data_IF_664427187538
#
_entry.id   IF_664427187538
#
_cell.length_a   1.000
_cell.length_b   1.000
_cell.length_c   1.000
_cell.angle_alpha   90.00
_cell.angle_beta   90.00
_cell.angle_gamma   90.00
#
_symmetry.space_group_name_H-M   'P 1'
#
loop_
_entity.id
_entity.type
_entity.pdbx_description
1 polymer ?
#
# COMPACT_ATOMS: atom_id res chain seq x y z
N UNK A 1 -8.23 -7.50 11.75
CA UNK A 1 -9.71 -6.69 11.81
C UNK A 1 -9.20 -5.82 10.40
N UNK A 2 -10.03 -6.87 9.10
CA UNK A 2 -9.83 -5.85 7.74
C UNK A 2 -9.66 -6.89 6.70
N UNK A 3 -10.87 -7.06 6.50
CA UNK A 3 -11.47 -7.01 4.93
C UNK A 3 -12.54 -6.50 4.20
N UNK A 4 -14.14 -5.95 5.42
CA UNK A 4 -14.79 -5.01 4.92
C UNK A 4 -14.19 -4.10 4.36
N UNK A 5 -13.21 -2.91 5.06
CA UNK A 5 -12.76 -1.68 3.96
C UNK A 5 -12.80 -2.53 2.47
N UNK A 6 -12.01 -2.95 2.36
CA UNK A 6 -11.05 -3.56 1.08
C UNK A 6 -12.77 -4.68 -0.08
N UNK A 7 -13.49 -4.89 0.81
CA UNK A 7 -14.79 -5.16 -0.18
C UNK A 7 -15.63 -4.28 -0.69
N UNK A 8 -15.03 -2.89 -0.54
CA UNK A 8 -16.52 -1.79 -0.20
C UNK A 8 -15.61 -0.84 -1.61
N UNK A 9 -14.36 -1.12 -1.73
CA UNK A 9 -13.59 0.16 -2.90
C UNK A 9 -13.37 -1.06 -3.85
N UNK A 10 -13.85 -0.59 -4.84
CA UNK A 10 -13.58 -0.95 -5.85
C UNK A 10 -11.74 -0.83 -6.18
N UNK A 11 -11.08 -1.69 -7.18
CA UNK A 11 -10.27 -1.38 -7.41
C UNK A 11 -9.30 -1.70 -6.31
N UNK A 12 -9.49 -1.59 -4.75
CA UNK A 12 -8.67 -2.58 -4.39
C UNK A 12 -8.54 -3.64 -3.43
N UNK A 13 -7.91 -4.67 -3.24
CA UNK A 13 -7.39 -6.05 -2.86
C UNK A 13 -6.28 -6.02 -1.75
N UNK A 14 -6.34 -7.08 -0.93
CA UNK A 14 -5.93 -7.15 0.21
C UNK A 14 -4.59 -8.81 -0.67
N UNK A 15 -3.50 -8.30 -0.31
CA UNK A 15 -2.72 -9.87 -0.21
C UNK A 15 -2.13 -10.57 0.72
N UNK A 16 -1.82 -11.69 1.06
CA UNK A 16 -1.81 -12.48 2.04
C UNK A 16 -0.56 -13.05 1.97
N UNK A 17 0.61 -12.87 2.65
CA UNK A 17 1.85 -13.95 2.83
C UNK A 17 2.63 -13.69 4.28
N UNK A 18 3.62 -14.60 4.28
CA UNK A 18 4.05 -14.46 5.68
C UNK A 18 3.46 -14.23 6.89
N UNK A 19 2.09 -14.67 7.03
CA UNK A 19 1.42 -13.80 8.33
C UNK A 19 0.69 -12.56 8.15
N UNK A 20 1.42 -11.95 6.99
CA UNK A 20 0.97 -10.08 7.03
C UNK A 20 0.34 -9.97 6.17
N UNK A 21 -0.72 -8.87 6.08
CA UNK A 21 -1.44 -8.54 5.10
C UNK A 21 -1.15 -6.66 4.34
N UNK A 22 -1.05 -6.88 2.85
CA UNK A 22 -0.86 -5.45 2.11
C UNK A 22 -2.26 -5.00 1.25
N UNK A 23 -2.07 -3.77 1.20
CA UNK A 23 -2.99 -3.12 -0.16
C UNK A 23 -2.38 -3.42 -1.44
N UNK A 24 -2.90 -3.85 -2.44
CA UNK A 24 -2.31 -3.92 -3.85
C UNK A 24 -3.69 -3.39 -4.41
N UNK A 25 -3.59 -2.75 -5.50
CA UNK A 25 -4.54 -2.75 -6.96
C UNK A 25 -4.97 -3.95 -6.85
N UNK A 26 -6.44 -3.80 -7.75
CA UNK A 26 -6.65 -5.24 -8.83
C UNK A 26 -6.40 -4.98 -10.42
N UNK A 27 -5.81 -3.76 -10.19
CA UNK A 27 -5.21 -3.62 -11.99
C UNK A 27 -3.60 -4.16 -11.88
N UNK A 28 -3.92 -4.87 -12.96
CA UNK A 28 -2.70 -5.76 -13.14
C UNK A 28 -1.61 -5.21 -13.33
N UNK A 29 -0.49 -5.78 -12.76
CA UNK A 29 1.00 -5.12 -12.78
C UNK A 29 2.37 -6.26 -12.34
N UNK A 30 3.16 -6.41 -12.71
CA UNK A 30 4.32 -7.06 -12.63
C UNK A 30 5.19 -6.49 -11.69
N UNK A 31 4.60 -6.36 -10.68
CA UNK A 31 5.58 -6.18 -9.39
C UNK A 31 6.14 -6.91 -8.19
N UNK A 32 6.55 -7.81 -8.33
CA UNK A 32 7.29 -8.26 -6.69
C UNK A 32 7.35 -6.93 -6.04
N UNK A 33 7.11 -6.83 -4.56
CA UNK A 33 7.33 -6.01 -3.87
C UNK A 33 8.54 -4.73 -4.05
N UNK A 34 9.04 -4.72 -2.76
CA UNK A 34 10.21 -3.33 -2.84
C UNK A 34 11.07 -4.76 -3.29
N UNK A 35 12.25 -4.21 -3.88
CA UNK A 35 13.26 -5.24 -4.14
C UNK A 35 13.98 -4.79 -2.84
N UNK A 36 14.60 -6.21 -2.26
CA UNK A 36 15.39 -6.06 -1.08
C UNK A 36 16.67 -5.05 -1.45
N UNK A 37 16.99 -4.40 -0.58
CA UNK A 37 18.60 -3.60 -0.60
C UNK A 37 19.47 -4.66 -1.06
N UNK A 38 20.89 -4.35 -2.31
CA UNK A 38 22.00 -5.42 -2.88
C UNK A 38 22.32 -6.39 -1.49
N UNK A 39 21.51 -7.63 -1.25
CA UNK A 39 21.63 -8.62 -0.60
C UNK A 39 20.96 -9.30 0.47
N UNK A 40 20.09 -8.72 0.67
CA UNK A 40 19.28 -9.68 1.19
C UNK A 40 18.33 -10.63 0.65
N UNK A 41 17.84 -11.07 1.56
CA UNK A 41 16.63 -12.08 1.10
C UNK A 41 15.23 -11.59 0.58
N UNK A 42 14.68 -12.10 -0.54
CA UNK A 42 13.76 -11.66 -0.82
C UNK A 42 12.76 -11.99 0.25
N UNK A 43 11.72 -11.58 1.16
CA UNK A 43 10.56 -12.03 1.55
C UNK A 43 9.88 -12.36 0.34
N UNK A 44 9.14 -13.82 0.15
CA UNK A 44 8.02 -14.34 -0.86
C UNK A 44 7.21 -13.42 -0.67
N UNK A 45 7.15 -12.35 -1.66
CA UNK A 45 5.91 -12.09 -1.84
C UNK A 45 4.91 -12.48 -3.01
N UNK A 46 4.04 -12.47 -2.66
CA UNK A 46 3.21 -12.62 -4.39
C UNK A 46 2.92 -10.94 -5.02
N UNK A 47 3.55 -11.45 -6.38
CA UNK A 47 3.52 -10.40 -6.89
C UNK A 47 2.28 -9.88 -7.39
N UNK A 48 2.27 -8.62 -6.56
CA UNK A 48 1.00 -7.17 -7.07
C UNK A 48 1.36 -6.09 -7.69
N UNK A 49 0.48 -5.41 -7.75
CA UNK A 49 0.54 -4.24 -7.96
C UNK A 49 0.37 -3.14 -6.18
N UNK A 50 1.37 -3.51 -5.83
CA UNK A 50 1.30 -2.62 -4.52
C UNK A 50 1.65 -1.08 -4.49
N UNK A 51 0.66 -0.24 -3.99
CA UNK A 51 0.06 1.20 -3.53
C UNK A 51 1.01 1.83 -2.57
N UNK A 52 1.06 3.24 -2.77
CA UNK A 52 1.67 4.20 -1.86
C UNK A 52 0.36 4.07 -0.87
N UNK A 53 0.77 3.93 0.84
CA UNK A 53 0.50 4.03 1.91
C UNK A 53 0.98 5.76 2.36
N UNK A 54 0.18 6.34 3.20
CA UNK A 54 0.49 7.55 3.28
C UNK A 54 -0.96 7.16 4.99
N UNK A 55 -0.58 6.96 6.00
CA UNK A 55 -1.31 7.20 7.41
C UNK A 55 -1.19 8.83 8.11
N UNK A 56 -2.41 9.22 8.44
CA UNK A 56 -2.05 10.66 9.00
C UNK A 56 -0.73 11.64 8.29
N UNK A 57 -0.84 11.92 6.95
CA UNK A 57 -0.12 12.70 5.79
C UNK A 57 1.44 12.49 5.92
N UNK A 58 2.11 10.76 7.04
CA UNK A 58 3.09 10.73 6.73
C UNK A 58 3.00 9.23 5.31
N UNK A 59 3.96 8.98 4.77
CA UNK A 59 4.43 8.24 3.85
C UNK A 59 4.84 7.03 4.56
N UNK A 60 3.77 5.96 5.21
CA UNK A 60 4.12 4.77 5.46
C UNK A 60 4.82 3.64 4.59
N UNK A 61 4.68 3.57 3.18
CA UNK A 61 4.93 3.22 2.26
C UNK A 61 4.97 3.19 0.99
N UNK A 62 5.94 3.71 -0.09
CA UNK A 62 6.40 3.90 -1.24
C UNK A 62 6.82 3.00 -2.26
N UNK A 63 7.20 1.81 -1.81
CA UNK A 63 8.03 0.96 -2.70
C UNK A 63 9.22 1.34 -2.82
N UNK A 64 9.94 2.40 -2.18
CA UNK A 64 11.22 2.43 -2.27
C UNK A 64 12.03 0.84 -2.15
N UNK A 65 13.82 0.72 -3.04
CA UNK A 65 14.16 -0.08 -2.50
C UNK A 65 14.32 -0.44 -0.64
N UNK A 66 14.45 -1.86 -0.51
CA UNK A 66 14.89 -2.03 1.02
C UNK A 66 13.63 -1.25 1.89
N UNK A 67 12.53 -1.24 1.36
CA UNK A 67 11.74 -0.56 2.48
C UNK A 67 10.57 -1.38 2.55
N UNK A 68 10.43 -1.57 4.09
CA UNK A 68 9.37 -2.60 4.61
C UNK A 68 8.29 -1.96 4.01
N UNK A 69 7.60 -3.25 3.30
CA UNK A 69 5.74 -3.26 2.99
C UNK A 69 4.77 -2.79 4.31
N UNK A 70 4.09 -1.78 4.19
CA UNK A 70 3.36 -1.94 5.22
C UNK A 70 1.72 -2.85 5.62
N UNK A 71 2.20 -3.32 6.37
CA UNK A 71 0.93 -4.47 6.99
C UNK A 71 -0.11 -3.42 7.68
N UNK A 72 -1.26 -4.26 6.83
CA UNK A 72 -2.33 -3.11 7.39
C UNK A 72 -2.94 -3.86 8.93
N UNK A 73 -2.35 -4.33 9.16
CA UNK A 73 -2.40 -5.08 10.92
C UNK A 73 -2.38 -3.94 11.71
N UNK A 74 -0.49 -3.41 11.14
CA UNK A 74 0.12 -2.25 12.06
C UNK A 74 -1.80 -0.98 12.13
N UNK A 75 -2.63 -1.46 11.76
CA UNK A 75 -4.14 0.17 12.19
C UNK A 75 -4.50 -1.37 12.74
N UNK A 76 -5.16 -0.71 14.32
CA UNK A 76 -6.58 -1.00 14.79
C UNK A 76 -7.62 -0.26 13.67
N UNK A 77 -8.60 -1.06 13.49
CA UNK A 77 -9.54 0.02 12.61
C UNK A 77 -10.78 0.19 13.52
N UNK A 78 -10.47 0.18 14.75
CA UNK A 78 -11.41 1.28 15.65
C UNK A 78 -10.88 2.48 15.61
N UNK A 79 -9.76 2.78 15.03
CA UNK A 79 -9.02 4.12 15.02
C UNK A 79 -8.90 4.80 13.92
N UNK A 80 -9.55 4.36 12.53
CA UNK A 80 -9.55 4.63 11.68
C UNK A 80 -10.68 5.62 11.16
N UNK A 81 -10.35 6.72 10.87
CA UNK A 81 -11.55 7.56 10.85
C UNK A 81 -11.94 8.19 9.11
N UNK A 82 -11.52 8.01 8.83
CA UNK A 82 -11.15 8.09 6.60
C UNK A 82 -10.18 7.17 6.19
N UNK A 83 -10.62 6.94 5.19
CA UNK A 83 -10.01 5.78 4.19
C UNK A 83 -9.80 6.71 2.69
N UNK A 84 -9.24 7.52 2.32
CA UNK A 84 -9.41 7.59 0.46
C UNK A 84 -8.32 6.81 -0.07
N UNK A 85 -9.30 6.60 -1.64
CA UNK A 85 -8.26 5.32 -2.32
C UNK A 85 -8.13 6.55 -4.08
N UNK A 86 -6.84 6.80 -4.17
CA UNK A 86 -6.91 7.20 -5.64
C UNK A 86 -6.10 5.97 -6.42
N UNK A 87 -6.37 6.12 -7.63
CA UNK A 87 -5.93 5.36 -8.83
C UNK A 87 -4.78 6.11 -9.73
N UNK A 88 -3.76 6.10 -10.28
CA UNK A 88 -2.31 6.42 -10.41
C UNK A 88 -3.49 7.94 -11.29
N UNK A 89 -4.59 7.73 -12.27
CA UNK A 89 -5.20 8.64 -12.94
C UNK A 89 -5.84 9.95 -11.85
N UNK A 90 -5.91 9.49 -10.70
CA UNK A 90 -6.65 10.52 -9.78
C UNK A 90 -6.25 11.06 -8.92
N UNK A 91 -4.40 10.24 -8.29
CA UNK A 91 -3.97 10.93 -7.11
C UNK A 91 -3.62 12.68 -7.53
N UNK A 92 -4.22 12.89 -6.06
CA UNK A 92 -3.87 14.24 -6.57
C UNK A 92 -1.83 15.05 -6.58
N UNK A 93 -1.77 15.87 -6.89
CA UNK A 93 -0.34 16.35 -7.44
C UNK A 93 0.49 16.63 -6.17
N UNK A 94 -0.40 17.04 -4.93
CA UNK A 94 0.74 16.76 -3.49
C UNK A 94 1.01 15.55 -3.14
N UNK A 95 0.44 14.52 -4.15
CA UNK A 95 1.24 12.92 -3.72
C UNK A 95 1.49 12.20 -4.44
N UNK A 96 2.32 13.27 -5.64
CA UNK A 96 2.24 12.48 -6.74
C UNK A 96 3.70 12.34 -6.87
N UNK A 97 4.59 13.45 -6.33
CA UNK A 97 5.97 13.58 -5.44
C UNK A 97 6.44 12.72 -4.82
N UNK A 98 5.75 12.07 -3.78
CA UNK A 98 6.08 11.30 -3.27
C UNK A 98 6.34 9.45 -3.17
N UNK A 99 5.86 9.34 -4.66
CA UNK A 99 5.83 8.31 -5.40
C UNK A 99 7.20 7.83 -5.71
N UNK A 100 7.40 7.02 -4.68
CA UNK A 100 8.29 5.64 -4.53
C UNK A 100 7.97 5.30 -6.02
N UNK A 101 9.50 5.23 -6.57
CA UNK A 101 8.94 4.74 -8.11
C UNK A 101 8.11 3.59 -8.81
N UNK A 102 7.99 2.39 -7.87
CA UNK A 102 7.20 1.46 -7.83
C UNK A 102 5.86 1.60 -7.23
N UNK A 103 5.26 2.13 -6.25
CA UNK A 103 4.02 1.73 -5.62
C UNK A 103 3.40 2.83 -6.02
N UNK A 104 3.95 4.21 -6.63
CA UNK A 104 2.82 5.02 -7.09
C UNK A 104 2.27 5.29 -8.26
N UNK A 105 2.71 3.91 -9.69
CA UNK A 105 2.55 2.92 -10.03
C UNK A 105 1.37 2.76 -10.33
N UNK A 106 0.89 2.00 -9.17
CA UNK A 106 -0.41 1.59 -8.39
C UNK A 106 -1.32 2.12 -7.89
N UNK A 107 -0.65 3.35 -7.77
CA UNK A 107 -2.07 4.38 -6.76
C UNK A 107 -1.60 4.59 -5.70
N UNK A 108 -2.68 5.39 -5.08
CA UNK A 108 -2.41 5.65 -3.45
C UNK A 108 -3.17 5.64 -2.52
N UNK A 109 -3.29 5.45 -1.41
CA UNK A 109 -4.19 5.01 -0.24
C UNK A 109 -4.07 6.02 1.03
N UNK A 110 -4.65 6.85 1.44
CA UNK A 110 -4.91 7.38 2.38
C UNK A 110 -5.04 7.26 3.11
N UNK A 111 -4.81 7.23 4.73
CA UNK A 111 -5.65 6.46 5.87
C UNK A 111 -5.35 7.57 7.09
N UNK A 112 -6.67 8.17 7.50
CA UNK A 112 -6.36 8.80 8.68
C UNK A 112 -7.06 8.04 9.84
N UNK A 113 -6.58 8.36 11.12
CA UNK A 113 -6.33 7.34 12.81
C UNK A 113 -6.76 8.18 13.18
N UNK A 114 -7.68 8.24 14.50
CA UNK A 114 -7.89 8.84 15.92
C UNK A 114 -6.48 9.14 16.29
N UNK A 115 -5.90 9.86 16.90
CA UNK A 115 -4.80 10.45 17.95
C UNK A 115 -4.99 9.96 19.07
#
# INVERSE_FOLDING_TARGET
>A
MSSFLVQKIPGLKIVQGGGRRWLASTRGGLHTGPRPESGGSMEKITAACYMQIIVNGLIRYNGSAGQQMFDVDELNAKDIIGFEFYTTATTPVQYNGTKGALAGSCGTVIIWTKG
#
